data_IF_377139190527
#
_entry.id   IF_377139190527
#
_cell.length_a   1.000
_cell.length_b   1.000
_cell.length_c   1.000
_cell.angle_alpha   90.00
_cell.angle_beta   90.00
_cell.angle_gamma   90.00
#
_symmetry.space_group_name_H-M   'P 1'
#
loop_
_entity.id
_entity.type
_entity.pdbx_description
1 polymer ?
#
# COMPACT_ATOMS: atom_id res chain seq x y z
N UNK A 1 19.34 -3.74 -14.45
CA UNK A 1 18.51 -4.59 -15.22
C UNK A 1 17.85 -5.14 -13.51
N UNK A 2 16.76 -5.50 -13.66
CA UNK A 2 15.86 -5.79 -12.29
C UNK A 2 15.38 -7.20 -12.08
N UNK A 3 15.25 -8.21 -11.34
CA UNK A 3 14.56 -9.62 -11.98
C UNK A 3 12.95 -9.28 -12.36
N UNK A 4 12.90 -10.13 -13.50
CA UNK A 4 11.81 -10.30 -14.14
C UNK A 4 10.64 -10.95 -12.93
N UNK A 5 11.28 -11.60 -11.94
CA UNK A 5 9.93 -12.01 -11.10
C UNK A 5 9.41 -11.20 -10.14
N UNK A 6 9.95 -10.00 -10.15
CA UNK A 6 8.84 -8.66 -9.64
C UNK A 6 7.69 -8.62 -10.44
N UNK A 7 7.27 -9.15 -11.36
CA UNK A 7 6.48 -8.60 -12.53
C UNK A 7 5.63 -9.33 -12.03
N UNK A 8 6.28 -10.62 -11.65
CA UNK A 8 5.03 -11.98 -11.20
C UNK A 8 4.70 -11.81 -9.71
N UNK A 9 5.14 -10.94 -8.56
CA UNK A 9 4.50 -11.09 -7.98
C UNK A 9 3.05 -9.87 -7.75
N UNK A 10 1.86 -10.35 -6.97
CA UNK A 10 0.98 -9.60 -6.45
C UNK A 10 0.93 -8.42 -5.50
N UNK A 11 1.66 -7.59 -5.90
CA UNK A 11 2.11 -6.37 -5.52
C UNK A 11 1.86 -5.08 -6.56
N UNK A 12 1.23 -4.13 -5.88
CA UNK A 12 0.71 -2.74 -6.54
C UNK A 12 2.28 -2.43 -7.12
N UNK A 13 1.95 -1.69 -8.03
CA UNK A 13 2.95 -1.13 -9.29
C UNK A 13 4.39 -0.18 -8.19
N UNK A 14 3.46 0.71 -7.05
CA UNK A 14 4.48 1.60 -5.74
C UNK A 14 5.06 0.36 -5.13
N UNK A 15 4.92 -0.66 -4.84
CA UNK A 15 5.54 -1.95 -4.20
C UNK A 15 6.55 -1.94 -4.88
N UNK A 16 6.31 -2.29 -6.10
CA UNK A 16 7.09 -3.14 -7.51
C UNK A 16 8.18 -2.25 -7.51
N UNK A 17 7.93 -0.37 -7.67
CA UNK A 17 8.81 0.41 -7.69
C UNK A 17 10.26 0.44 -6.70
N UNK A 18 9.69 0.32 -5.31
CA UNK A 18 10.31 0.08 -4.10
C UNK A 18 11.59 -0.92 -3.90
N UNK A 19 10.89 -1.66 -4.73
CA UNK A 19 11.52 -3.26 -4.66
C UNK A 19 12.62 -3.16 -5.60
N UNK A 20 12.41 -2.31 -6.92
CA UNK A 20 13.45 -2.10 -7.77
C UNK A 20 14.64 -1.15 -7.47
N UNK A 21 13.87 -0.19 -6.60
CA UNK A 21 14.95 0.91 -6.09
C UNK A 21 15.89 0.11 -4.97
N UNK A 22 15.18 -0.52 -4.09
CA UNK A 22 16.33 -1.45 -2.97
C UNK A 22 17.11 -1.91 -3.89
N UNK A 23 16.41 -2.71 -4.89
CA UNK A 23 17.78 -4.15 -5.74
C UNK A 23 18.60 -3.46 -5.83
N UNK A 24 18.36 -2.00 -6.71
CA UNK A 24 19.47 -1.33 -7.82
C UNK A 24 20.62 -0.66 -6.15
N UNK A 25 20.18 -0.54 -4.76
CA UNK A 25 20.62 -0.09 -3.81
C UNK A 25 20.39 1.38 -4.29
N UNK A 26 19.56 1.68 -4.90
CA UNK A 26 19.53 3.38 -4.88
C UNK A 26 18.37 3.93 -3.40
N UNK A 27 18.02 3.26 -2.91
CA UNK A 27 17.44 3.37 -1.31
C UNK A 27 18.09 2.19 -0.93
N UNK A 28 18.33 3.04 1.13
CA UNK A 28 18.43 1.88 1.93
C UNK A 28 17.40 0.93 2.32
N UNK A 29 17.53 -0.05 3.02
CA UNK A 29 16.42 -0.97 4.15
C UNK A 29 15.44 0.09 4.81
N UNK A 30 16.24 0.57 5.35
CA UNK A 30 15.36 1.71 6.70
C UNK A 30 14.47 2.63 5.36
N UNK A 31 14.96 2.96 4.41
CA UNK A 31 14.19 3.92 3.84
C UNK A 31 12.74 3.16 3.07
N UNK A 32 13.08 1.90 2.66
CA UNK A 32 12.03 1.34 1.97
C UNK A 32 11.20 1.29 3.15
N UNK A 33 11.64 0.43 4.22
CA UNK A 33 10.94 -0.17 5.27
C UNK A 33 9.84 1.15 5.71
N UNK A 34 9.91 2.59 5.74
CA UNK A 34 9.74 3.44 6.21
C UNK A 34 8.61 3.58 4.91
N UNK A 35 8.78 3.92 4.22
CA UNK A 35 8.05 4.11 2.59
C UNK A 35 6.65 2.99 2.24
N UNK A 36 7.45 1.82 2.55
CA UNK A 36 6.61 0.89 2.35
C UNK A 36 5.47 0.74 3.97
N UNK A 37 5.87 1.02 4.89
CA UNK A 37 5.06 1.34 6.43
C UNK A 37 3.75 2.76 5.89
N UNK A 38 4.11 3.51 5.06
CA UNK A 38 3.32 4.79 5.08
C UNK A 38 2.47 4.13 3.64
N UNK A 39 2.69 3.49 2.94
CA UNK A 39 2.26 2.65 1.54
C UNK A 39 0.77 1.82 2.18
N UNK A 40 1.46 0.90 3.16
CA UNK A 40 0.51 -0.01 3.45
C UNK A 40 -0.68 0.69 4.83
N UNK A 41 -0.05 1.53 5.75
CA UNK A 41 -0.79 1.97 6.94
C UNK A 41 -1.78 2.89 6.31
N UNK A 42 -1.71 3.89 5.63
CA UNK A 42 -2.49 4.55 4.54
C UNK A 42 -3.70 3.99 3.84
N UNK A 43 -3.27 2.76 3.20
CA UNK A 43 -4.68 2.15 2.94
C UNK A 43 -5.21 1.57 3.77
N UNK A 44 -4.44 1.39 4.92
CA UNK A 44 -5.79 0.49 5.60
C UNK A 44 -6.51 1.72 6.44
N UNK A 45 -5.86 2.78 7.01
CA UNK A 45 -6.92 4.55 7.73
C UNK A 45 -7.84 4.32 6.31
N UNK A 46 -7.65 4.78 5.25
CA UNK A 46 -8.93 4.93 3.98
C UNK A 46 -9.67 3.69 4.03
N UNK A 47 -9.14 2.44 4.49
CA UNK A 47 -10.54 1.21 4.34
C UNK A 47 -11.70 1.57 5.85
N UNK A 48 -10.69 1.95 6.75
CA UNK A 48 -11.66 1.86 7.63
C UNK A 48 -12.86 3.25 7.90
N UNK A 49 -11.98 4.45 7.51
CA UNK A 49 -12.85 5.80 7.01
C UNK A 49 -13.78 4.98 6.17
N UNK A 50 -13.82 4.66 5.03
CA UNK A 50 -14.92 4.47 4.16
C UNK A 50 -15.72 3.57 4.62
N UNK A 51 -15.39 2.29 5.76
CA UNK A 51 -16.26 1.55 6.46
C UNK A 51 -17.53 2.50 7.52
N UNK A 52 -16.58 3.31 7.75
CA UNK A 52 -17.85 4.21 8.42
C UNK A 52 -18.59 5.10 8.21
N UNK A 53 -18.23 5.81 6.82
CA UNK A 53 -19.32 6.35 6.19
C UNK A 53 -20.52 5.11 5.57
N UNK A 54 -19.92 3.71 5.23
CA UNK A 54 -20.94 2.81 4.98
C UNK A 54 -21.89 2.71 6.19
N UNK A 55 -21.57 2.56 6.91
CA UNK A 55 -22.52 2.19 8.36
C UNK A 55 -22.96 3.26 8.42
N UNK A 56 -22.67 4.69 8.66
CA UNK A 56 -23.41 5.33 8.52
C UNK A 56 -24.71 5.64 7.55
N UNK A 57 -24.37 5.22 6.37
CA UNK A 57 -25.53 5.42 5.51
C UNK A 57 -26.95 4.22 5.58
N UNK A 58 -26.05 3.27 6.14
CA UNK A 58 -27.53 1.80 6.79
C UNK A 58 -28.09 2.09 7.86
N UNK A 59 -27.31 2.54 8.49
CA UNK A 59 -28.29 3.52 10.05
C UNK A 59 -28.80 4.21 9.83
N UNK A 60 -28.96 5.18 8.65
CA UNK A 60 -29.91 6.26 8.78
C UNK A 60 -31.17 5.70 7.65
N UNK A 61 -31.75 4.66 7.14
CA UNK A 61 -32.62 4.25 6.15
C UNK A 61 -33.63 3.09 7.19
N UNK A 62 -33.19 3.42 8.63
CA UNK A 62 -34.22 2.36 8.82
C UNK A 62 -34.75 2.99 10.31
N UNK A 63 -35.70 4.40 9.86
CA UNK A 63 -36.92 4.97 10.43
C UNK A 63 -37.79 5.86 9.56
#
# INVERSE_FOLDING_TARGET
MYPKFFDKMAFSKEHKDLLIQLYNKEITRNEYNRVLNNLYETKHKINENKNRDKVLGYVTKCF
#
